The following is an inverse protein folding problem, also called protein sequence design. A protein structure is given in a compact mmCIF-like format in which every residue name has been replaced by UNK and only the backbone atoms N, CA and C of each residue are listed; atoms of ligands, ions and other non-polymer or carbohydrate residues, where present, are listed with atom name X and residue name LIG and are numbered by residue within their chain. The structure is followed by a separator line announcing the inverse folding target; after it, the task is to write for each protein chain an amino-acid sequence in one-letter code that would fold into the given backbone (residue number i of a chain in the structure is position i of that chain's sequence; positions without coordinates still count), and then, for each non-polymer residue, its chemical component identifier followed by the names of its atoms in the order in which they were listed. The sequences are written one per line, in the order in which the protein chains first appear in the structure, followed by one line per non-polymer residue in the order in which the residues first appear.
data_IF_940152637236
#
_entry.id   IF_940152637236
#
_cell.length_a   1.000
_cell.length_b   1.000
_cell.length_c   1.000
_cell.angle_alpha   90.00
_cell.angle_beta   90.00
_cell.angle_gamma   90.00
#
_symmetry.space_group_name_H-M   'P 1'
#
loop_
_entity.id
_entity.type
_entity.pdbx_description
1 polymer ?
#
# COMPACT_ATOMS: atom_id res chain seq x y z
N UNK A 1 -10.36 6.56 7.17
CA UNK A 1 -9.04 7.26 6.41
C UNK A 1 -8.13 6.40 6.22
N UNK A 2 -7.02 6.48 6.00
CA UNK A 2 -5.93 5.46 5.50
C UNK A 2 -5.46 5.03 6.73
N UNK A 3 -4.78 3.84 7.09
CA UNK A 3 -3.40 3.79 7.63
C UNK A 3 -2.88 3.73 6.37
N UNK A 4 -1.40 4.09 6.92
CA UNK A 4 -0.35 4.65 5.96
C UNK A 4 1.21 4.52 6.57
N UNK A 5 1.57 3.49 5.83
CA UNK A 5 3.02 3.27 6.49
C UNK A 5 4.06 4.01 5.60
N UNK A 6 4.75 4.93 6.38
CA UNK A 6 6.02 5.80 5.97
C UNK A 6 7.10 5.42 6.73
N UNK A 7 8.41 5.93 5.94
CA UNK A 7 9.84 5.57 6.73
C UNK A 7 10.24 7.05 6.93
N UNK A 8 10.26 7.47 7.85
CA UNK A 8 10.40 8.84 8.24
C UNK A 8 10.86 8.63 10.03
N UNK A 9 11.14 9.84 10.25
CA UNK A 9 11.73 10.11 12.19
C UNK A 9 10.17 10.92 12.64
N UNK A 10 9.59 10.18 13.25
CA UNK A 10 8.10 10.82 13.88
C UNK A 10 7.80 12.16 14.37
N UNK A 11 9.54 12.57 14.59
CA UNK A 11 9.69 13.71 14.92
C UNK A 11 9.31 15.25 13.75
N UNK A 12 9.73 14.72 13.07
CA UNK A 12 9.90 15.34 11.41
C UNK A 12 8.34 15.47 10.59
N UNK A 13 7.78 14.13 10.84
CA UNK A 13 6.45 13.91 10.13
C UNK A 13 5.32 14.82 10.66
N UNK A 14 4.83 15.66 8.99
CA UNK A 14 3.43 16.25 9.16
C UNK A 14 2.44 15.75 9.58
N UNK A 15 2.06 16.21 10.59
CA UNK A 15 0.85 15.46 11.82
C UNK A 15 0.44 16.00 12.69
N UNK A 16 -0.85 16.53 12.72
CA UNK A 16 -1.65 17.43 13.57
C UNK A 16 -0.81 17.07 15.11
N UNK A 17 -0.73 15.42 15.11
CA UNK A 17 -1.00 14.83 16.35
C UNK A 17 0.90 13.66 16.56
N UNK A 18 1.79 13.52 17.36
CA UNK A 18 2.40 12.47 17.12
C UNK A 18 2.46 11.83 18.59
N UNK A 19 2.79 10.61 18.43
CA UNK A 19 3.23 9.57 19.28
C UNK A 19 4.42 9.36 19.90
N UNK A 20 4.29 9.98 21.02
CA UNK A 20 5.52 9.48 21.78
C UNK A 20 5.52 8.14 22.52
N UNK A 21 6.54 6.98 21.81
CA UNK A 21 6.71 6.13 23.02
C UNK A 21 7.58 6.38 24.18
N UNK A 22 6.79 6.15 25.40
CA UNK A 22 7.49 7.00 26.97
C UNK A 22 7.41 5.70 27.81
N UNK A 23 8.30 6.10 28.60
CA UNK A 23 8.50 5.59 29.97
C UNK A 23 7.19 6.06 30.75
N UNK A 24 7.63 5.28 31.68
CA UNK A 24 5.97 5.45 32.93
C UNK A 24 6.44 6.85 34.00
N UNK A 25 7.94 7.65 33.68
CA UNK A 25 8.39 8.64 34.46
C UNK A 25 7.97 9.53 33.54
N UNK A 26 7.98 9.43 32.07
CA UNK A 26 7.29 10.66 31.11
C UNK A 26 9.06 11.38 31.10
N UNK A 27 9.68 11.00 31.30
CA UNK A 27 10.91 11.51 31.09
C UNK A 27 11.53 11.11 29.88
N UNK A 28 12.56 12.14 29.41
CA UNK A 28 13.38 11.89 28.13
C UNK A 28 14.29 10.67 28.25
N UNK A 29 13.45 10.03 27.61
CA UNK A 29 14.53 9.03 26.73
C UNK A 29 15.48 8.56 25.75
N UNK A 30 15.85 7.32 24.89
CA UNK A 30 16.93 7.37 23.71
C UNK A 30 15.91 7.03 23.18
N UNK A 31 16.00 6.60 21.35
CA UNK A 31 15.42 6.53 20.49
C UNK A 31 14.48 7.63 19.77
N UNK A 32 13.14 6.96 19.57
CA UNK A 32 11.98 8.00 19.75
C UNK A 32 11.47 9.17 20.57
N UNK A 33 11.50 8.41 21.62
CA UNK A 33 11.45 9.39 22.97
C UNK A 33 12.62 10.51 22.68
N UNK A 34 13.93 10.79 22.88
CA UNK A 34 14.83 11.24 22.75
C UNK A 34 14.88 12.00 21.57
N UNK A 35 14.52 11.78 20.80
CA UNK A 35 14.53 12.47 19.32
C UNK A 35 13.45 13.82 19.53
N UNK A 36 11.99 13.24 19.98
CA UNK A 36 10.60 13.85 19.92
C UNK A 36 11.50 15.12 21.26
N UNK A 37 11.70 14.93 22.62
CA UNK A 37 12.13 15.29 23.43
C UNK A 37 13.18 16.76 23.11
N UNK A 38 14.35 16.32 22.05
CA UNK A 38 15.07 17.21 21.52
C UNK A 38 14.25 18.35 20.73
N UNK A 39 13.12 17.53 19.55
CA UNK A 39 12.39 18.58 18.33
C UNK A 39 11.91 19.49 19.16
N UNK A 40 10.96 19.35 20.34
CA UNK A 40 9.76 19.60 20.69
C UNK A 40 10.49 20.85 21.64
N UNK A 41 12.10 20.86 22.21
CA UNK A 41 12.32 21.87 22.76
C UNK A 41 12.72 21.19 24.12
N UNK A 42 13.89 20.20 24.68
CA UNK A 42 13.84 19.53 26.12
C UNK A 42 13.63 20.25 27.31
N UNK A 43 13.56 21.23 27.40
CA UNK A 43 13.22 22.13 29.03
C UNK A 43 11.33 22.26 29.19
N UNK A 44 11.07 22.79 28.02
CA UNK A 44 9.67 22.83 27.75
C UNK A 44 8.72 21.60 27.82
N UNK A 45 9.23 20.42 27.17
CA UNK A 45 8.58 19.67 27.29
C UNK A 45 9.00 18.67 28.52
N UNK A 46 9.96 18.35 28.93
CA UNK A 46 10.39 18.01 30.33
C UNK A 46 9.19 19.29 31.92
N UNK A 47 9.25 20.35 31.56
CA UNK A 47 8.58 20.74 32.49
C UNK A 47 6.93 20.66 32.37
N UNK A 48 6.13 20.24 31.32
CA UNK A 48 4.93 19.96 30.84
C UNK A 48 4.71 18.53 31.59
N UNK A 49 5.99 17.65 31.20
CA UNK A 49 5.55 16.17 31.97
C UNK A 49 5.88 15.94 33.13
N UNK A 50 6.73 16.64 33.42
CA UNK A 50 6.37 16.89 35.26
C UNK A 50 4.98 17.68 35.93
N UNK A 51 4.59 18.14 35.40
CA UNK A 51 3.23 18.51 35.93
C UNK A 51 2.07 17.07 35.90
N UNK A 52 2.49 16.53 34.71
CA UNK A 52 1.65 15.38 34.53
C UNK A 52 1.87 14.30 35.39
N UNK A 53 2.79 14.42 36.22
CA UNK A 53 3.16 12.96 37.44
C UNK A 53 3.66 11.88 37.38
N UNK A 54 3.74 11.65 35.64
CA UNK A 54 3.50 10.03 34.97
C UNK A 54 2.24 9.92 34.14
N UNK A 55 2.69 8.22 34.02
CA UNK A 55 1.78 7.43 32.88
C UNK A 55 1.97 6.18 33.08
N UNK A 56 1.07 5.31 33.56
CA UNK A 56 1.27 3.89 33.81
C UNK A 56 1.51 3.37 32.63
N UNK A 57 2.01 2.14 32.67
CA UNK A 57 1.95 1.39 31.47
C UNK A 57 0.47 1.16 30.30
N UNK A 58 0.45 1.29 29.46
CA UNK A 58 -0.96 0.82 28.87
C UNK A 58 -1.52 2.10 28.61
N UNK A 59 -1.31 3.24 28.97
CA UNK A 59 -2.09 4.15 29.02
C UNK A 59 -1.46 5.10 28.12
N UNK A 60 -2.31 6.52 28.03
CA UNK A 60 -1.36 7.39 27.15
C UNK A 60 -1.57 9.22 27.64
N UNK A 61 -1.33 10.05 27.78
CA UNK A 61 -0.82 11.19 28.26
C UNK A 61 -0.79 12.61 27.52
N UNK A 62 -1.16 13.71 27.39
CA UNK A 62 -0.95 14.92 26.56
C UNK A 62 -0.53 16.20 26.33
N UNK A 63 0.35 16.55 26.06
CA UNK A 63 1.27 17.49 26.28
C UNK A 63 0.81 18.73 24.77
N UNK A 64 1.47 19.84 24.79
CA UNK A 64 1.77 20.81 23.81
C UNK A 64 2.65 20.38 22.84
N UNK A 65 2.72 20.00 21.58
CA UNK A 65 3.74 19.91 20.69
C UNK A 65 4.91 20.70 20.67
N UNK A 66 5.26 22.07 21.08
CA UNK A 66 6.26 22.90 21.35
C UNK A 66 6.92 23.47 20.14
N UNK A 67 8.13 23.16 20.00
CA UNK A 67 8.76 23.49 18.57
C UNK A 67 8.73 22.29 17.80
N UNK A 68 7.70 21.25 17.87
CA UNK A 68 7.20 20.15 16.00
C UNK A 68 6.40 21.08 15.77
N UNK A 69 6.61 21.00 14.55
CA UNK A 69 5.63 20.82 13.45
C UNK A 69 4.09 20.82 13.90
N UNK A 70 3.57 19.50 14.89
CA UNK A 70 2.31 19.09 15.28
C UNK A 70 2.00 19.58 16.54
N UNK A 71 1.24 19.85 16.42
CA UNK A 71 0.10 20.90 17.32
C UNK A 71 0.27 20.15 18.89
N UNK A 72 0.49 18.75 19.35
CA UNK A 72 0.10 18.06 20.35
C UNK A 72 1.49 16.79 20.40
N UNK A 73 1.88 16.49 21.69
CA UNK A 73 2.45 14.77 21.47
C UNK A 73 1.33 14.02 22.33
N UNK A 74 1.34 13.14 22.42
CA UNK A 74 0.83 11.98 22.70
C UNK A 74 1.67 11.12 23.66
N UNK A 75 2.16 11.05 24.64
CA UNK A 75 2.92 10.03 25.43
C UNK A 75 2.28 8.64 25.55
N UNK A 76 2.45 7.83 24.90
CA UNK A 76 2.04 6.22 25.27
C UNK A 76 2.89 6.19 26.01
N UNK A 77 2.65 4.95 27.08
CA UNK A 77 3.41 3.63 27.39
C UNK A 77 3.44 2.18 27.27
N UNK A 78 4.48 2.07 26.45
CA UNK A 78 4.37 0.22 25.97
C UNK A 78 4.92 -0.34 27.04
N UNK A 79 4.64 -1.65 27.14
CA UNK A 79 5.29 -2.58 28.36
C UNK A 79 6.60 -3.09 27.31
N UNK A 80 7.76 -3.19 29.02
CA UNK A 80 8.91 -4.09 28.76
C UNK A 80 8.67 -5.32 28.59
N UNK A 81 9.17 -6.14 27.00
CA UNK A 81 9.32 -6.98 27.15
C UNK A 81 9.66 -8.30 27.86
N UNK A 82 9.23 -9.04 28.48
CA UNK A 82 9.57 -10.11 29.57
C UNK A 82 9.36 -11.44 29.28
N UNK A 83 9.52 -11.57 28.23
CA UNK A 83 9.27 -13.19 27.72
C UNK A 83 7.70 -13.69 27.24
N UNK A 84 6.69 -12.58 27.44
CA UNK A 84 5.46 -12.71 27.32
C UNK A 84 4.38 -13.53 28.14
N UNK A 85 4.84 -13.41 28.97
CA UNK A 85 4.07 -14.11 30.31
C UNK A 85 3.42 -13.13 31.27
N UNK A 86 3.48 -11.73 30.96
CA UNK A 86 3.26 -10.39 31.94
C UNK A 86 2.12 -9.46 31.06
N UNK A 87 1.15 -10.06 30.74
CA UNK A 87 0.19 -9.48 29.95
C UNK A 87 0.63 -8.35 28.91
N UNK A 88 1.91 -8.56 28.01
CA UNK A 88 2.71 -7.72 27.50
C UNK A 88 1.74 -6.76 26.36
N UNK A 89 0.61 -8.37 25.36
CA UNK A 89 0.33 -7.89 24.45
C UNK A 89 -1.04 -6.91 24.83
N UNK A 90 -1.58 -7.33 25.81
CA UNK A 90 -2.80 -7.14 26.65
C UNK A 90 -2.43 -5.48 27.07
N UNK A 91 -1.41 -4.94 27.43
CA UNK A 91 -0.07 -3.78 27.70
C UNK A 91 -0.61 -2.66 26.42
N UNK A 92 0.22 -3.56 25.68
CA UNK A 92 0.41 -2.93 24.25
C UNK A 92 -0.47 -2.74 23.54
N UNK A 93 -1.79 -3.45 23.59
CA UNK A 93 -3.04 -3.27 23.07
C UNK A 93 -3.49 -1.61 23.64
N UNK A 94 -3.50 -1.58 24.61
CA UNK A 94 -3.89 -1.04 25.86
C UNK A 94 -3.55 0.30 25.49
N UNK A 95 -2.05 0.43 25.20
CA UNK A 95 -1.43 2.06 24.91
C UNK A 95 -1.44 2.49 23.74
N UNK A 96 -1.86 1.83 22.69
CA UNK A 96 -2.31 2.05 21.26
C UNK A 96 -3.71 2.57 21.68
N UNK A 97 -4.86 1.61 22.54
CA UNK A 97 -6.02 2.31 22.14
C UNK A 97 -6.23 3.83 23.17
N UNK A 98 -5.50 3.59 24.23
CA UNK A 98 -5.32 4.81 24.53
C UNK A 98 -4.44 6.12 23.55
N UNK A 99 -3.71 5.71 22.95
CA UNK A 99 -3.09 6.91 21.79
C UNK A 99 -4.08 7.47 21.25
N UNK A 100 -4.39 6.45 20.45
CA UNK A 100 -5.80 6.66 19.08
C UNK A 100 -6.90 7.46 20.07
N UNK A 101 -7.50 6.96 21.46
CA UNK A 101 -8.74 7.89 21.80
C UNK A 101 -8.09 9.17 22.26
N UNK A 102 -6.64 9.40 22.94
CA UNK A 102 -6.42 10.82 23.30
C UNK A 102 -6.12 11.62 21.52
N UNK A 103 -6.02 11.18 20.61
CA UNK A 103 -6.11 11.74 19.43
C UNK A 103 -7.42 12.12 18.91
N UNK A 104 -8.48 11.32 19.29
CA UNK A 104 -10.11 11.83 19.06
C UNK A 104 -10.08 12.42 20.01
N UNK A 105 -9.65 12.62 20.94
CA UNK A 105 -10.51 13.47 22.25
C UNK A 105 -9.78 14.83 21.44
N UNK A 106 -8.87 15.20 21.30
CA UNK A 106 -8.30 16.21 20.59
C UNK A 106 -8.82 16.75 19.39
N UNK A 107 -9.66 15.63 18.37
CA UNK A 107 -10.33 16.01 17.46
C UNK A 107 -9.48 16.31 16.00
N UNK A 108 -7.91 15.82 16.26
CA UNK A 108 -7.00 15.81 15.38
C UNK A 108 -7.55 14.76 13.82
N UNK A 109 -6.96 15.45 12.94
CA UNK A 109 -7.39 14.52 11.66
C UNK A 109 -5.75 13.76 10.96
N UNK A 110 -4.80 14.15 11.58
CA UNK A 110 -3.66 13.17 11.32
C UNK A 110 -3.17 12.91 12.26
N UNK A 111 -2.73 11.78 12.73
CA UNK A 111 -1.98 11.27 13.86
C UNK A 111 -0.65 10.17 12.94
N UNK A 112 0.76 10.49 13.86
CA UNK A 112 2.03 10.13 13.21
C UNK A 112 2.42 9.29 14.80
N UNK A 113 2.55 8.03 14.52
CA UNK A 113 2.97 7.32 15.66
C UNK A 113 4.26 6.12 15.28
N UNK A 114 5.15 5.70 16.02
CA UNK A 114 5.88 4.63 15.83
C UNK A 114 5.39 3.73 16.05
N UNK A 115 6.23 2.53 15.89
CA UNK A 115 6.12 0.87 16.13
C UNK A 115 5.99 0.86 18.22
N UNK A 116 5.14 1.19 19.11
CA UNK A 116 5.41 1.29 20.59
C UNK A 116 6.14 0.11 21.09
N UNK A 117 7.19 0.46 21.74
CA UNK A 117 8.18 -0.32 22.40
C UNK A 117 8.92 -1.97 21.56
N UNK A 118 8.63 -1.27 19.89
CA UNK A 118 9.65 -2.82 19.31
C UNK A 118 11.25 -1.78 19.33
N UNK A 119 11.75 -1.10 20.22
CA UNK A 119 12.88 -0.89 20.19
C UNK A 119 13.63 -1.01 21.32
N UNK A 120 13.37 0.03 22.08
CA UNK A 120 14.43 -0.42 23.46
C UNK A 120 14.17 -1.03 24.69
N UNK A 121 12.36 -1.22 24.32
CA UNK A 121 11.75 -2.27 25.32
C UNK A 121 11.53 -3.62 24.93
N UNK A 122 12.28 -3.89 23.43
CA UNK A 122 12.83 -5.10 23.34
C UNK A 122 11.45 -6.21 22.70
N UNK A 123 10.19 -5.51 22.19
CA UNK A 123 9.07 -5.93 21.90
C UNK A 123 9.19 -6.91 20.57
N UNK A 124 8.79 -8.14 19.85
CA UNK A 124 9.15 -8.79 19.77
C UNK A 124 8.49 -7.52 18.21
N UNK A 125 9.25 -7.88 16.59
CA UNK A 125 8.82 -6.66 16.02
C UNK A 125 7.04 -7.24 15.37
N UNK A 126 7.54 -8.21 14.74
CA UNK A 126 6.50 -8.94 14.56
C UNK A 126 5.26 -8.56 14.49
N UNK A 127 4.81 -9.51 16.38
CA UNK A 127 4.08 -9.01 16.99
C UNK A 127 3.09 -8.06 17.40
N UNK A 128 4.46 -6.52 17.65
CA UNK A 128 4.39 -5.30 18.30
C UNK A 128 3.47 -5.12 16.75
N UNK A 129 3.94 -5.11 15.24
CA UNK A 129 3.40 -5.22 13.60
C UNK A 129 1.98 -5.06 13.79
N UNK A 130 1.44 -6.80 14.38
CA UNK A 130 0.46 -7.28 14.44
C UNK A 130 -0.25 -6.43 15.29
N UNK A 131 -0.19 -6.16 16.35
CA UNK A 131 -0.98 -5.23 17.63
C UNK A 131 -1.38 -3.92 16.92
N UNK A 132 -0.30 -3.28 16.80
CA UNK A 132 -0.23 -2.21 15.91
C UNK A 132 -1.40 -1.77 14.72
N UNK A 133 -1.57 -2.80 13.63
CA UNK A 133 -2.32 -2.63 12.37
C UNK A 133 -3.88 -3.62 13.02
N UNK A 134 -3.54 -3.87 13.93
CA UNK A 134 -5.31 -4.35 14.05
C UNK A 134 -5.53 -3.62 15.32
N UNK A 135 -4.86 -2.76 16.23
CA UNK A 135 -5.61 -1.47 17.08
C UNK A 135 -5.88 -0.39 15.95
N UNK A 136 -5.28 0.01 15.21
CA UNK A 136 -5.26 1.00 14.25
C UNK A 136 -6.50 0.85 13.26
N UNK A 137 -6.65 -0.30 12.49
CA UNK A 137 -7.93 -0.97 11.98
C UNK A 137 -8.92 -1.12 12.54
N UNK A 138 -9.01 -1.24 14.07
CA UNK A 138 -10.49 -1.20 14.46
C UNK A 138 -10.59 0.62 15.56
N UNK A 139 -9.77 1.04 15.25
CA UNK A 139 -9.73 2.43 15.33
C UNK A 139 -10.62 3.42 14.24
N UNK A 140 -10.26 2.79 13.19
CA UNK A 140 -10.60 3.13 11.86
C UNK A 140 -11.32 3.04 11.84
N UNK A 141 -12.05 2.00 11.80
CA UNK A 141 -13.85 1.36 11.50
C UNK A 141 -14.54 2.22 12.05
N UNK A 142 -14.33 2.80 13.38
CA UNK A 142 -15.35 3.38 14.21
C UNK A 142 -15.02 4.63 13.99
N UNK A 143 -13.80 5.59 13.98
CA UNK A 143 -14.03 6.56 13.64
C UNK A 143 -13.70 7.31 12.18
N UNK A 144 -14.20 8.15 12.06
CA UNK A 144 -14.09 8.89 10.71
C UNK A 144 -13.15 10.00 10.57
N UNK A 145 -12.68 10.29 9.11
CA UNK A 145 -11.85 11.55 8.72
C UNK A 145 -11.03 11.84 9.54
N UNK A 146 -9.76 11.03 10.16
CA UNK A 146 -8.51 10.33 10.65
C UNK A 146 -7.28 9.64 9.84
N UNK A 147 -6.52 10.05 9.32
CA UNK A 147 -5.57 9.38 9.05
C UNK A 147 -4.40 9.62 9.44
N UNK A 148 -4.31 7.65 10.06
CA UNK A 148 -3.14 7.56 10.83
C UNK A 148 -2.18 6.26 10.45
N UNK A 149 -0.95 7.54 10.60
CA UNK A 149 0.52 7.11 9.81
C UNK A 149 1.41 6.46 10.80
N UNK A 150 1.33 4.89 10.45
CA UNK A 150 2.92 4.56 11.28
C UNK A 150 3.90 4.25 10.32
N UNK A 151 4.99 5.27 11.69
CA UNK A 151 6.46 5.60 10.88
C UNK A 151 7.01 4.68 11.51
N UNK A 152 7.89 4.45 10.42
CA UNK A 152 8.72 3.15 10.52
C UNK A 152 10.04 3.37 10.63
N UNK A 153 10.93 3.68 11.15
CA UNK A 153 12.33 4.15 11.07
C UNK A 153 13.66 2.90 10.21
N UNK A 154 13.47 1.71 10.43
CA UNK A 154 14.43 0.62 9.82
C UNK A 154 13.46 -0.15 9.13
N UNK A 155 13.42 -0.01 7.76
CA UNK A 155 12.77 -0.92 6.45
C UNK A 155 13.38 -2.11 6.35
N UNK A 156 14.52 -2.71 6.57
CA UNK A 156 14.88 -3.66 7.11
C UNK A 156 14.77 -4.41 7.51
N UNK A 157 14.71 -4.13 9.27
CA UNK A 157 14.47 -4.78 10.09
C UNK A 157 12.87 -4.84 10.37
N UNK A 158 12.16 -4.28 9.58
CA UNK A 158 10.44 -4.28 9.52
C UNK A 158 10.36 -5.33 8.49
N UNK A 159 11.11 -5.93 7.54
CA UNK A 159 10.92 -6.38 6.03
C UNK A 159 11.84 -7.64 6.40
N UNK A 160 12.18 -7.62 7.19
CA UNK A 160 12.91 -9.23 8.26
C UNK A 160 11.67 -9.51 8.78
N UNK A 161 11.04 -8.98 9.27
CA UNK A 161 9.58 -9.41 10.23
C UNK A 161 7.91 -9.72 9.53
N UNK A 162 8.11 -9.54 8.28
CA UNK A 162 7.32 -9.72 7.77
C UNK A 162 6.94 -11.19 7.10
N UNK A 163 6.31 -12.35 7.67
CA UNK A 163 5.94 -14.01 7.65
C UNK A 163 5.74 -14.42 5.77
N UNK A 164 5.77 -13.65 4.96
CA UNK A 164 5.85 -13.93 3.44
C UNK A 164 7.18 -13.18 3.01
N UNK A 165 7.89 -12.70 3.30
CA UNK A 165 8.71 -11.80 2.75
C UNK A 165 9.69 -12.53 1.48
N UNK A 166 10.19 -14.30 2.33
CA UNK A 166 11.17 -14.71 1.53
C UNK A 166 10.01 -15.06 -0.05
N UNK A 167 8.92 -15.65 0.16
CA UNK A 167 7.86 -16.14 -0.34
C UNK A 167 8.20 -14.80 -1.52
N UNK A 168 7.55 -13.32 -1.09
CA UNK A 168 7.46 -12.94 -2.30
C UNK A 168 8.94 -12.06 -2.95
N UNK A 169 9.45 -12.46 -1.96
CA UNK A 169 10.84 -11.87 -2.53
C UNK A 169 11.82 -12.95 -3.45
N UNK A 170 11.24 -14.57 -3.68
CA UNK A 170 11.57 -15.40 -4.33
C UNK A 170 10.40 -14.82 -5.96
N UNK A 171 9.44 -14.95 -5.62
CA UNK A 171 8.23 -14.44 -6.91
C UNK A 171 9.09 -13.21 -7.74
N UNK A 172 9.60 -11.84 -7.06
CA UNK A 172 9.72 -11.14 -7.36
C UNK A 172 10.89 -11.06 -8.51
N UNK A 173 11.95 -12.20 -7.66
CA UNK A 173 13.08 -12.13 -8.27
C UNK A 173 12.96 -13.50 -9.50
N UNK A 174 12.19 -14.08 -9.96
CA UNK A 174 11.74 -15.19 -10.23
C UNK A 174 11.72 -14.25 -11.97
N UNK A 175 10.31 -13.57 -11.47
CA UNK A 175 9.97 -12.68 -12.73
C UNK A 175 11.06 -11.89 -13.06
N UNK A 176 12.06 -11.10 -11.93
CA UNK A 176 13.01 -10.76 -12.87
C UNK A 176 13.86 -11.39 -13.61
N UNK A 177 13.81 -12.43 -13.21
CA UNK A 177 15.06 -13.00 -14.07
C UNK A 177 14.49 -13.33 -15.68
N UNK A 178 13.05 -13.91 -15.49
CA UNK A 178 12.43 -14.08 -16.86
C UNK A 178 12.00 -12.77 -17.70
N UNK A 179 11.87 -11.49 -17.05
CA UNK A 179 11.73 -10.25 -17.75
C UNK A 179 13.54 -10.17 -18.70
N UNK A 180 14.43 -10.62 -18.21
CA UNK A 180 15.83 -10.46 -18.67
C UNK A 180 15.90 -11.59 -19.85
N UNK A 181 15.55 -12.87 -19.49
CA UNK A 181 15.21 -13.95 -20.60
C UNK A 181 15.05 -13.98 -21.30
N UNK A 182 13.62 -12.85 -21.69
CA UNK A 182 12.84 -12.68 -22.60
C UNK A 182 13.56 -11.20 -23.33
N UNK A 183 14.43 -10.87 -23.13
CA UNK A 183 14.87 -9.50 -23.35
C UNK A 183 16.27 -10.20 -24.34
N UNK A 184 16.50 -11.40 -23.88
CA UNK A 184 17.75 -11.93 -24.41
C UNK A 184 17.03 -12.40 -25.48
N UNK A 185 16.08 -13.02 -25.93
CA UNK A 185 15.59 -14.06 -26.70
C UNK A 185 15.14 -12.79 -27.91
N UNK A 186 14.49 -11.61 -27.96
CA UNK A 186 14.75 -10.52 -28.80
C UNK A 186 15.59 -10.15 -29.16
N UNK A 187 16.67 -10.18 -28.77
CA UNK A 187 18.07 -9.95 -29.11
C UNK A 187 18.78 -11.01 -30.24
N UNK A 188 18.59 -12.20 -29.69
CA UNK A 188 18.63 -13.63 -30.94
C UNK A 188 17.94 -13.48 -31.91
N UNK A 189 16.71 -12.72 -32.17
CA UNK A 189 15.92 -12.82 -33.39
C UNK A 189 16.78 -11.64 -34.76
N UNK A 190 17.42 -11.18 -34.05
CA UNK A 190 18.52 -10.33 -35.52
C UNK A 190 19.66 -11.16 -35.75
N UNK A 191 20.05 -12.36 -35.31
CA UNK A 191 20.82 -13.23 -36.19
C UNK A 191 20.70 -14.19 -36.66
N UNK A 192 19.71 -14.34 -37.60
CA UNK A 192 19.17 -15.53 -38.54
C UNK A 192 18.52 -14.60 -40.06
N UNK A 193 19.05 -13.80 -40.33
CA UNK A 193 19.31 -13.69 -41.58
C UNK A 193 20.36 -14.18 -42.31
N UNK A 194 20.42 -15.53 -43.33
CA UNK A 194 21.84 -15.81 -43.71
C UNK A 194 22.32 -14.92 -44.63
N UNK A 195 23.34 -14.18 -44.44
CA UNK A 195 24.78 -13.41 -45.62
C UNK A 195 24.71 -14.31 -46.64
N UNK A 196 23.81 -14.46 -48.20
CA UNK A 196 24.55 -15.31 -49.10
C UNK A 196 25.16 -14.37 -50.02
N UNK A 197 27.11 -14.49 -49.69
CA UNK A 197 27.75 -13.57 -50.41
C UNK A 197 27.84 -14.82 -52.14
N UNK A 198 27.86 -13.39 -53.28
CA UNK A 198 28.27 -13.69 -54.31
C UNK A 198 28.55 -15.28 -54.96
N UNK A 199 28.36 -15.35 -56.00
CA UNK A 199 28.89 -15.57 -57.33
C UNK A 199 28.59 -15.38 -58.22
N UNK A 200 29.41 -15.17 -59.60
CA UNK A 200 28.85 -14.60 -60.82
C UNK A 200 28.45 -15.52 -61.50
N UNK A 201 27.13 -15.90 -62.66
CA UNK A 201 27.49 -16.08 -64.11
C UNK A 201 26.35 -15.64 -64.65
N UNK A 202 26.32 -15.74 -65.98
CA UNK A 202 25.57 -15.02 -67.19
C UNK A 202 24.51 -15.83 -67.87
N UNK A 203 23.56 -14.98 -67.82
CA UNK A 203 23.09 -15.41 -69.33
C UNK A 203 21.58 -14.71 -69.29
N UNK A 204 20.99 -13.85 -69.97
CA UNK A 204 20.12 -13.91 -70.98
C UNK A 204 18.28 -14.05 -70.56
N UNK A 205 18.06 -13.13 -70.88
CA UNK A 205 16.17 -14.14 -71.48
C UNK A 205 14.70 -13.45 -71.28
N UNK A 206 14.08 -12.24 -71.22
CA UNK A 206 12.72 -12.42 -71.85
C UNK A 206 11.74 -12.10 -70.72
N UNK A 207 10.92 -11.43 -71.15
CA UNK A 207 9.77 -11.14 -70.34
C UNK A 207 8.46 -11.49 -70.36
N UNK A 208 7.32 -11.09 -69.38
CA UNK A 208 5.99 -11.16 -69.24
C UNK A 208 5.00 -12.32 -69.08
N UNK A 209 3.81 -12.21 -69.23
CA UNK A 209 3.31 -11.91 -67.73
C UNK A 209 2.08 -12.73 -67.21
N UNK A 210 1.75 -13.06 -65.86
CA UNK A 210 -0.02 -13.61 -65.72
C UNK A 210 0.06 -14.54 -64.70
N UNK A 211 -0.94 -14.26 -63.28
CA UNK A 211 -1.34 -15.14 -62.75
C UNK A 211 -2.10 -14.29 -61.92
N UNK A 212 -3.20 -14.21 -62.07
CA UNK A 212 -4.47 -13.71 -61.04
C UNK A 212 -4.51 -14.74 -60.19
N UNK A 213 -4.07 -14.47 -58.73
CA UNK A 213 -4.95 -15.28 -57.05
C UNK A 213 -5.74 -14.82 -56.94
N UNK A 214 -7.46 -14.31 -57.30
CA UNK A 214 -8.68 -14.03 -56.62
C UNK A 214 -8.65 -14.95 -55.38
N UNK A 215 -9.21 -14.46 -54.15
CA UNK A 215 -10.26 -15.06 -53.02
C UNK A 215 -9.06 -15.79 -52.35
N UNK A 216 -9.37 -15.59 -50.95
CA UNK A 216 -10.76 -15.09 -49.92
C UNK A 216 -10.26 -13.39 -49.27
N UNK A 217 -11.30 -12.75 -49.38
CA UNK A 217 -11.62 -12.04 -48.03
C UNK A 217 -12.05 -12.78 -47.14
N UNK A 218 -11.52 -12.69 -45.82
CA UNK A 218 -12.01 -12.68 -44.56
C UNK A 218 -13.06 -11.96 -44.41
N UNK A 219 -13.97 -12.78 -44.00
CA UNK A 219 -15.04 -11.95 -43.24
C UNK A 219 -15.07 -10.64 -42.31
N UNK A 220 -15.66 -9.71 -43.07
CA UNK A 220 -15.24 -8.32 -42.46
C UNK A 220 -16.02 -8.51 -41.29
N UNK A 221 -15.56 -8.48 -40.08
CA UNK A 221 -16.22 -8.85 -38.54
C UNK A 221 -17.78 -8.31 -38.91
N UNK A 222 -18.47 -8.91 -38.14
CA UNK A 222 -19.92 -8.53 -37.68
C UNK A 222 -20.16 -7.36 -37.39
N UNK A 223 -20.64 -6.31 -37.96
CA UNK A 223 -20.97 -4.88 -37.33
C UNK A 223 -21.92 -5.28 -36.14
N UNK A 224 -22.46 -6.72 -35.53
CA UNK A 224 -23.12 -6.44 -34.44
C UNK A 224 -22.06 -7.14 -33.07
N UNK A 225 -20.87 -7.75 -33.90
CA UNK A 225 -19.54 -8.39 -32.66
C UNK A 225 -19.00 -7.31 -32.43
N UNK A 226 -19.04 -6.30 -33.41
CA UNK A 226 -18.08 -4.85 -33.09
C UNK A 226 -18.89 -3.87 -31.96
N UNK A 227 -20.20 -3.80 -32.49
CA UNK A 227 -21.30 -3.42 -31.50
C UNK A 227 -21.38 -3.85 -30.30
N UNK A 228 -21.57 -5.00 -30.09
CA UNK A 228 -21.56 -6.23 -28.64
C UNK A 228 -19.89 -5.82 -28.27
N UNK A 229 -19.05 -5.98 -28.67
CA UNK A 229 -17.73 -4.88 -28.03
C UNK A 229 -17.57 -4.20 -27.51
N UNK A 230 -17.81 -3.28 -28.36
CA UNK A 230 -18.11 -1.80 -27.99
C UNK A 230 -18.98 -1.53 -27.09
N UNK A 231 -20.19 -1.73 -26.57
CA UNK A 231 -21.33 -1.87 -25.37
C UNK A 231 -20.42 -2.86 -24.09
N UNK A 232 -19.42 -4.01 -24.17
CA UNK A 232 -18.87 -4.12 -23.23
C UNK A 232 -17.62 -2.72 -22.79
N UNK A 233 -17.14 -2.09 -23.65
CA UNK A 233 -16.37 -1.12 -23.30
C UNK A 233 -16.98 0.12 -22.65
N UNK A 234 -17.98 -0.04 -23.26
CA UNK A 234 -18.64 1.35 -22.98
C UNK A 234 -18.85 1.84 -21.42
N UNK A 235 -18.96 0.81 -20.55
CA UNK A 235 -19.04 0.87 -19.41
C UNK A 235 -17.93 1.67 -18.56
N UNK A 236 -17.83 2.57 -17.95
CA UNK A 236 -16.44 3.78 -17.50
C UNK A 236 -15.96 2.56 -16.45
N UNK A 237 -15.00 3.22 -15.75
CA UNK A 237 -14.22 2.26 -14.39
C UNK A 237 -15.21 2.87 -13.45
N UNK A 238 -15.61 4.17 -13.44
CA UNK A 238 -16.41 4.18 -12.07
C UNK A 238 -17.70 3.25 -11.89
N UNK A 239 -18.19 2.97 -13.56
CA UNK A 239 -19.77 2.04 -13.47
C UNK A 239 -19.15 1.01 -13.15
N UNK A 240 -18.03 0.40 -13.79
CA UNK A 240 -18.45 -1.08 -13.53
C UNK A 240 -17.65 -1.49 -11.76
N UNK A 241 -17.22 -0.57 -11.09
CA UNK A 241 -16.91 -0.37 -9.76
C UNK A 241 -18.39 -0.76 -9.17
N UNK A 242 -19.06 0.56 -9.39
CA UNK A 242 -20.48 0.52 -8.67
C UNK A 242 -21.37 -0.43 -9.00
N UNK A 243 -21.11 -1.17 -10.60
CA UNK A 243 -21.79 -2.69 -10.86
C UNK A 243 -21.24 -3.62 -9.86
N UNK A 244 -20.40 -3.93 -9.66
CA UNK A 244 -19.31 -5.11 -8.68
C UNK A 244 -19.51 -4.48 -7.44
N UNK A 245 -20.20 -3.57 -6.71
CA UNK A 245 -20.60 -3.59 -5.76
C UNK A 245 -22.00 -3.59 -5.07
N UNK A 246 -23.12 -3.50 -6.12
CA UNK A 246 -24.36 -3.69 -6.41
C UNK A 246 -24.36 -5.15 -6.13
N UNK A 247 -23.79 -6.22 -7.22
CA UNK A 247 -23.83 -7.24 -7.05
C UNK A 247 -23.16 -7.87 -6.00
N UNK A 248 -22.68 -7.81 -5.23
CA UNK A 248 -21.60 -8.42 -4.10
C UNK A 248 -22.40 -8.02 -2.96
N UNK A 249 -23.31 -6.95 -2.87
CA UNK A 249 -24.62 -6.49 -1.94
C UNK A 249 -23.77 -5.62 -1.05
N UNK A 250 -22.93 -4.91 -1.51
CA UNK A 250 -21.56 -4.40 -0.20
C UNK A 250 -22.19 -2.63 -0.57
N UNK A 251 -21.72 -2.20 0.80
CA UNK A 251 -22.15 -0.67 0.50
C UNK A 251 -20.97 0.19 0.85
N UNK A 252 -20.80 1.40 -0.08
CA UNK A 252 -20.09 2.04 -0.25
C UNK A 252 -18.94 2.14 0.67
N UNK A 253 -19.27 2.14 1.94
CA UNK A 253 -18.86 2.47 3.22
C UNK A 253 -17.70 1.41 3.29
N UNK A 254 -18.20 -0.33 3.43
CA UNK A 254 -17.35 -0.98 3.32
C UNK A 254 -16.29 -1.46 2.28
N UNK A 255 -16.48 -0.45 1.32
CA UNK A 255 -15.38 -0.88 -0.01
C UNK A 255 -14.41 0.27 0.47
N UNK A 256 -15.02 1.17 0.51
CA UNK A 256 -13.46 2.56 0.70
C UNK A 256 -13.06 2.40 1.88
N UNK A 257 -13.67 1.70 3.18
CA UNK A 257 -12.45 0.96 3.97
C UNK A 257 -11.82 0.21 3.63
N UNK A 258 -12.56 -0.66 3.02
CA UNK A 258 -11.01 -2.42 2.77
C UNK A 258 -10.57 -1.60 1.90
N UNK A 259 -10.90 -0.84 0.86
CA UNK A 259 -10.03 -0.38 -0.19
C UNK A 259 -9.14 0.76 0.57
N UNK A 260 -9.07 0.48 1.75
CA UNK A 260 -7.95 1.68 2.59
C UNK A 260 -7.93 3.15 1.84
N UNK A 261 -9.25 3.48 1.73
CA UNK A 261 -9.11 4.56 1.15
C UNK A 261 -10.06 5.99 1.61
N UNK A 262 -9.90 7.47 1.77
CA UNK A 262 -10.86 8.40 1.92
C UNK A 262 -12.46 8.28 1.45
N UNK A 263 -13.45 8.81 2.36
CA UNK A 263 -14.54 9.29 1.31
C UNK A 263 -14.72 10.21 0.75
N UNK A 264 -13.66 10.87 0.52
CA UNK A 264 -13.56 11.81 -0.57
C UNK A 264 -12.76 11.42 -1.67
N UNK A 265 -12.12 10.57 -1.91
CA UNK A 265 -11.74 10.00 -3.34
C UNK A 265 -12.97 9.15 -3.51
N UNK A 266 -13.59 8.08 -2.77
CA UNK A 266 -14.70 7.75 -3.02
C UNK A 266 -16.12 8.13 -3.38
N UNK A 267 -16.24 9.59 -2.60
CA UNK A 267 -17.53 10.51 -3.48
C UNK A 267 -17.44 11.33 -4.89
N UNK A 268 -15.77 11.15 -5.45
CA UNK A 268 -15.46 11.52 -6.68
C UNK A 268 -15.83 10.39 -7.81
N UNK A 269 -15.56 9.11 -7.71
CA UNK A 269 -15.91 7.91 -8.28
C UNK A 269 -17.28 8.11 -8.55
N UNK A 270 -18.23 8.60 -7.55
CA UNK A 270 -19.56 7.83 -7.91
C UNK A 270 -20.43 9.48 -8.51
N UNK A 271 -19.46 10.42 -8.48
CA UNK A 271 -20.26 11.96 -8.92
C UNK A 271 -19.85 12.42 -10.55
N UNK A 272 -18.45 11.56 -10.85
CA UNK A 272 -17.80 11.87 -12.30
C UNK A 272 -17.29 10.17 -12.70
N UNK A 273 -18.30 10.44 -13.97
CA UNK A 273 -18.41 9.30 -14.86
C UNK A 273 -17.24 8.65 -15.22
N UNK A 274 -16.37 9.85 -15.51
CA UNK A 274 -15.39 10.20 -16.31
C UNK A 274 -14.17 10.15 -15.24
N UNK A 275 -13.86 9.84 -14.46
CA UNK A 275 -13.15 10.08 -12.75
C UNK A 275 -11.58 8.46 -13.22
N UNK A 276 -10.63 8.85 -13.46
CA UNK A 276 -9.51 7.98 -13.34
C UNK A 276 -8.48 8.08 -12.38
N UNK A 277 -8.81 6.76 -11.40
CA UNK A 277 -8.00 6.99 -10.43
C UNK A 277 -6.66 6.67 -10.95
N UNK A 278 -5.25 6.79 -9.71
CA UNK A 278 -4.41 6.16 -10.07
C UNK A 278 -4.18 4.72 -9.81
N UNK A 279 -3.29 4.25 -10.44
CA UNK A 279 -3.30 3.06 -10.80
C UNK A 279 -3.24 1.81 -9.48
N UNK A 280 -3.06 2.29 -8.09
CA UNK A 280 -2.87 1.92 -6.77
C UNK A 280 -4.25 2.04 -6.39
N UNK A 281 -5.07 3.16 -6.45
CA UNK A 281 -6.11 3.55 -6.22
C UNK A 281 -7.07 2.19 -6.96
N UNK A 282 -6.51 2.08 -8.29
CA UNK A 282 -8.04 1.27 -8.83
C UNK A 282 -7.19 -0.24 -8.28
N UNK A 283 -5.73 -0.83 -8.12
CA UNK A 283 -5.75 -1.87 -7.31
C UNK A 283 -6.46 -1.89 -6.32
N UNK A 284 -6.66 -0.94 -5.49
CA UNK A 284 -6.97 -1.34 -3.56
C UNK A 284 -8.81 -1.32 -3.87
N UNK A 285 -9.28 -0.76 -4.67
CA UNK A 285 -10.69 -1.26 -5.63
C UNK A 285 -10.75 -2.40 -5.97
N UNK A 286 -9.75 -3.37 -6.54
CA UNK A 286 -10.17 -4.42 -6.90
C UNK A 286 -9.73 -5.61 -5.68
N UNK A 287 -9.22 -5.06 -4.82
CA UNK A 287 -8.63 -5.83 -3.71
C UNK A 287 -9.53 -6.01 -2.48
N UNK A 288 -10.63 -4.70 -2.52
CA UNK A 288 -11.84 -4.63 -1.83
C UNK A 288 -13.11 -4.89 -2.52
N UNK A 289 -12.86 -5.66 -3.32
CA UNK A 289 -13.90 -6.10 -4.31
C UNK A 289 -13.54 -7.53 -4.11
N UNK A 290 -12.53 -8.32 -3.79
CA UNK A 290 -12.08 -9.54 -3.94
C UNK A 290 -12.28 -10.08 -5.46
N UNK A 291 -11.65 -9.70 -6.14
CA UNK A 291 -11.57 -9.62 -7.69
C UNK A 291 -10.33 -10.51 -8.10
N UNK A 292 -10.68 -12.00 -8.78
CA UNK A 292 -9.68 -12.41 -9.19
C UNK A 292 -9.09 -12.19 -9.94
N UNK A 293 -7.95 -12.87 -10.71
CA UNK A 293 -7.14 -12.39 -11.81
C UNK A 293 -7.77 -11.74 -12.92
N UNK A 294 -8.73 -12.18 -13.62
CA UNK A 294 -8.98 -11.84 -14.61
C UNK A 294 -9.86 -10.48 -14.62
N UNK A 295 -11.17 -10.79 -13.44
CA UNK A 295 -11.76 -10.03 -13.33
C UNK A 295 -11.04 -8.47 -13.03
N UNK A 296 -9.79 -8.20 -12.20
CA UNK A 296 -9.01 -7.41 -11.67
C UNK A 296 -7.82 -7.09 -13.38
N UNK A 297 -7.87 -7.78 -14.28
CA UNK A 297 -7.15 -7.14 -15.44
C UNK A 297 -8.39 -6.50 -15.92
N UNK A 298 -9.71 -6.70 -16.16
CA UNK A 298 -10.30 -6.45 -17.03
C UNK A 298 -11.39 -5.02 -16.53
N UNK A 299 -11.21 -5.30 -14.81
CA UNK A 299 -10.98 -3.77 -14.54
C UNK A 299 -9.68 -2.59 -14.10
N UNK A 300 -8.76 -2.77 -14.27
CA UNK A 300 -7.82 -2.52 -14.66
C UNK A 300 -7.90 -1.30 -15.91
N UNK A 301 -8.02 -2.61 -16.95
CA UNK A 301 -8.58 -2.21 -18.32
C UNK A 301 -9.24 -0.96 -18.49
N UNK A 302 -9.89 -1.08 -17.94
CA UNK A 302 -11.73 0.52 -18.10
C UNK A 302 -10.62 1.29 -17.44
N UNK A 303 -9.34 1.57 -16.56
CA UNK A 303 -8.96 2.78 -16.20
C UNK A 303 -7.48 3.31 -16.90
N UNK A 304 -7.15 1.95 -17.90
CA UNK A 304 -5.87 2.27 -18.85
C UNK A 304 -4.67 1.54 -18.23
N UNK A 305 -4.79 0.73 -17.14
CA UNK A 305 -3.76 -0.02 -16.72
C UNK A 305 -3.80 -1.36 -17.31
N UNK A 306 -2.50 -1.84 -17.11
CA UNK A 306 -2.07 -3.36 -16.85
C UNK A 306 -1.09 -3.96 -15.96
N UNK A 307 -1.12 -4.97 -15.33
CA UNK A 307 -0.45 -5.84 -14.21
C UNK A 307 0.98 -6.24 -15.17
N UNK A 308 2.13 -5.43 -15.06
CA UNK A 308 2.97 -5.73 -15.50
C UNK A 308 3.78 -6.89 -15.06
N UNK A 309 4.69 -7.74 -15.43
CA UNK A 309 5.22 -8.86 -15.17
C UNK A 309 6.73 -8.01 -14.73
N UNK A 310 7.20 -7.30 -16.04
CA UNK A 310 8.72 -6.00 -15.37
C UNK A 310 8.49 -5.20 -14.01
N UNK A 311 6.95 -5.24 -13.22
CA UNK A 311 7.43 -4.09 -12.27
C UNK A 311 6.79 -5.27 -11.04
N UNK A 312 7.71 -4.48 -9.79
CA UNK A 312 7.71 -5.47 -8.20
C UNK A 312 6.68 -4.77 -7.81
N UNK A 313 6.39 -4.00 -7.97
CA UNK A 313 4.43 -3.64 -7.53
C UNK A 313 3.60 -4.82 -8.16
N UNK A 314 3.68 -4.90 -9.41
CA UNK A 314 2.40 -5.65 -9.97
C UNK A 314 2.40 -7.16 -10.07
N UNK A 315 4.06 -7.79 -9.62
CA UNK A 315 4.06 -9.06 -8.77
C UNK A 315 3.36 -9.10 -7.79
N UNK A 316 4.02 -8.51 -6.71
CA UNK A 316 3.37 -7.84 -5.25
C UNK A 316 1.81 -8.53 -5.38
N UNK A 317 1.38 -7.35 -6.15
CA UNK A 317 -0.45 -7.31 -6.64
C UNK A 317 -0.80 -9.05 -6.79
N UNK A 318 -0.19 -9.01 -7.93
CA UNK A 318 -0.48 -10.79 -8.07
C UNK A 318 -0.39 -11.82 -7.29
N UNK A 319 0.96 -11.58 -6.43
CA UNK A 319 0.75 -12.96 -5.60
C UNK A 319 0.11 -12.83 -4.92
N UNK A 320 -0.28 -12.07 -4.30
CA UNK A 320 -2.04 -11.95 -2.74
C UNK A 320 -3.31 -12.23 -3.86
N UNK A 321 -3.52 -11.29 -5.12
CA UNK A 321 -4.62 -11.80 -5.71
C UNK A 321 -4.77 -13.65 -6.28
N UNK A 322 -4.12 -13.87 -6.76
CA UNK A 322 -3.52 -15.36 -6.76
C UNK A 322 -4.02 -16.94 -5.56
N UNK A 323 -3.15 -15.94 -4.08
CA UNK A 323 -3.85 -16.64 -3.41
C UNK A 323 -5.22 -16.42 -2.70
N UNK A 324 -5.66 -15.83 -2.89
CA UNK A 324 -7.39 -14.97 -2.77
C UNK A 324 -6.96 -13.87 -1.25
N UNK A 325 -5.80 -13.56 -0.98
CA UNK A 325 -5.78 -13.00 0.21
C UNK A 325 -5.04 -11.63 0.00
N UNK A 326 -6.74 -10.97 0.36
CA UNK A 326 -7.03 -9.62 -0.07
C UNK A 326 -6.77 -8.71 0.91
N UNK A 327 -6.13 -9.02 2.29
CA UNK A 327 -5.97 -8.26 3.49
C UNK A 327 -5.16 -6.86 2.44
N UNK A 328 -5.60 -5.95 2.76
CA UNK A 328 -4.47 -4.26 2.02
C UNK A 328 -3.78 -4.29 3.11
N UNK A 329 -4.14 -4.04 4.44
CA UNK A 329 -2.58 -3.92 5.39
C UNK A 329 -1.77 -4.74 5.16
N UNK A 330 -1.65 -5.94 4.88
CA UNK A 330 -0.79 -6.98 4.59
C UNK A 330 0.10 -6.65 3.36
N UNK A 331 -0.96 -6.44 2.51
CA UNK A 331 -0.10 -6.01 1.41
C UNK A 331 0.66 -4.80 1.03
N UNK A 332 -0.01 -3.88 1.89
CA UNK A 332 0.46 -2.79 1.86
C UNK A 332 2.16 -2.83 2.96
N UNK A 333 2.22 -3.74 3.67
CA UNK A 333 3.42 -3.52 4.67
C UNK A 333 4.06 -4.53 3.42
N UNK A 334 3.61 -5.39 2.53
CA UNK A 334 5.10 -5.84 1.69
C UNK A 334 5.56 -4.87 0.68
N UNK A 335 4.40 -3.99 -0.24
CA UNK A 335 4.80 -3.24 -0.91
C UNK A 335 5.31 -2.35 -0.10
N UNK A 336 5.45 -1.80 1.20
CA UNK A 336 6.24 -1.32 1.83
C UNK A 336 7.83 -1.88 1.78
N UNK A 337 7.97 -2.86 2.10
CA UNK A 337 9.23 -3.21 2.66
C UNK A 337 10.13 -3.45 1.08
N UNK A 338 9.47 -3.77 -0.01
CA UNK A 338 9.87 -3.43 -1.14
C UNK A 338 9.84 -2.12 -1.83
N UNK A 339 9.66 -0.90 -1.41
CA UNK A 339 10.01 0.45 -1.61
C UNK A 339 9.00 0.88 -2.81
N UNK A 340 7.80 -0.12 -3.05
CA UNK A 340 6.34 0.51 -3.74
C UNK A 340 5.43 1.43 -3.52
N UNK A 341 4.67 2.03 -4.37
CA UNK A 341 4.04 2.73 -3.71
C UNK A 341 2.75 1.99 -2.99
N UNK A 342 2.17 2.35 -2.03
CA UNK A 342 1.07 1.91 -1.53
C UNK A 342 -0.26 1.74 -2.03
N UNK A 343 -1.24 0.84 -1.68
CA UNK A 343 -2.46 0.86 -2.07
C UNK A 343 -3.64 1.94 -1.33
N UNK A 344 -4.15 2.70 -1.87
CA UNK A 344 -5.31 3.22 -1.28
C UNK A 344 -4.69 5.12 -0.12
N UNK A 345 -3.65 5.12 -0.52
CA UNK A 345 -2.93 6.51 -0.06
C UNK A 345 -3.10 7.61 -1.30
N UNK A 346 -4.40 8.34 -1.16
CA UNK A 346 -3.79 9.23 -2.29
C UNK A 346 -4.68 10.59 -1.35
#
# INVERSE_FOLDING_TARGET
MPLVLTRDDVSRVDAEAVVNAANEHLSAGGGVCGAIFEAAGRRELESACKQLGGCPTGSAVVTPGFGLKARWIIHAVGPIWRGGSWDEDTLLRSAYRSALERARELGVRSVALPLISAGIFGFPIDRALAIATSEISAFLDRVQDVEVRLVVFDRAAFAACLADYGEVAACVDEEYVDARRGRDRMGDLRLSMPACGAAADVISGDAAPGGSCFGSARPIADERELKDLLVHLDTSFSQAVLSLIDERGLTDAAVYKKANLSRQVFSKLRKDDGYRPAKPTAVALAIALELDMDQTRELLQRAGYALSTASTFDAIVRYYIERHSYDIVAINQMLFAFDQPLLGSS
#
